data_IF_664141349725
#
_entry.id   IF_664141349725
#
_cell.length_a   1.000
_cell.length_b   1.000
_cell.length_c   1.000
_cell.angle_alpha   90.00
_cell.angle_beta   90.00
_cell.angle_gamma   90.00
#
_symmetry.space_group_name_H-M   'P 1'
#
loop_
_entity.id
_entity.type
_entity.pdbx_description
1 polymer ?
#
# COMPACT_ATOMS: atom_id res chain seq x y z
N UNK A 1 10.41 12.60 16.96
CA UNK A 1 9.85 11.16 17.33
C UNK A 1 11.46 10.48 17.95
N UNK A 2 10.96 10.11 18.67
CA UNK A 2 12.34 9.13 19.37
C UNK A 2 12.56 7.37 18.96
N UNK A 3 13.01 7.86 17.85
CA UNK A 3 12.46 6.11 16.87
C UNK A 3 13.76 5.74 17.23
N UNK A 4 14.89 6.05 17.29
CA UNK A 4 16.23 5.75 16.92
C UNK A 4 17.25 4.36 17.75
N UNK A 5 17.62 3.20 17.09
CA UNK A 5 17.35 2.29 18.31
C UNK A 5 16.66 1.48 18.52
N UNK A 6 15.71 1.25 17.98
CA UNK A 6 14.96 0.30 18.63
C UNK A 6 14.44 -1.08 18.05
N UNK A 7 13.54 -1.73 18.28
CA UNK A 7 13.23 -2.65 17.71
C UNK A 7 12.86 -2.58 16.51
N UNK A 8 12.92 -3.32 15.18
CA UNK A 8 12.50 -3.22 13.92
C UNK A 8 11.66 -4.44 13.61
N UNK A 9 10.43 -4.41 12.68
CA UNK A 9 9.32 -5.45 12.34
C UNK A 9 10.22 -6.46 11.19
N UNK A 10 10.09 -7.67 11.82
CA UNK A 10 10.19 -8.79 10.95
C UNK A 10 9.05 -8.68 10.01
N UNK A 11 8.00 -8.08 10.05
CA UNK A 11 6.78 -8.31 8.71
C UNK A 11 7.06 -7.21 7.77
N UNK A 12 8.48 -6.83 7.50
CA UNK A 12 8.92 -5.64 6.17
C UNK A 12 9.28 -6.69 4.99
N UNK A 13 8.30 -6.40 4.01
CA UNK A 13 8.87 -6.82 2.99
C UNK A 13 9.53 -5.79 1.72
N UNK A 14 10.65 -5.68 1.44
CA UNK A 14 11.19 -4.56 1.19
C UNK A 14 11.25 -5.37 -0.43
N UNK A 15 11.05 -4.66 -1.39
CA UNK A 15 10.71 -4.60 -2.56
C UNK A 15 10.93 -3.22 -3.39
N UNK A 16 11.89 -2.46 -2.90
CA UNK A 16 11.99 -1.09 -3.57
C UNK A 16 13.51 -1.68 -4.73
N UNK A 17 13.71 -1.13 -5.52
CA UNK A 17 14.39 -1.27 -6.77
C UNK A 17 13.63 -2.76 -7.45
N UNK A 18 13.17 -3.26 -7.30
CA UNK A 18 12.28 -4.61 -7.80
C UNK A 18 11.74 -3.95 -9.08
N UNK A 19 12.25 -4.16 -10.34
CA UNK A 19 11.24 -4.11 -11.86
C UNK A 19 10.26 -4.75 -11.43
N UNK A 20 9.04 -4.10 -11.58
CA UNK A 20 7.89 -4.74 -11.50
C UNK A 20 7.88 -5.65 -12.93
N UNK A 21 8.40 -6.83 -13.27
CA UNK A 21 8.46 -7.37 -14.55
C UNK A 21 7.28 -7.38 -14.92
N UNK A 22 6.49 -5.87 -15.65
CA UNK A 22 5.42 -6.04 -16.54
C UNK A 22 6.15 -7.06 -17.79
N UNK A 23 5.99 -8.21 -17.95
CA UNK A 23 5.81 -8.44 -19.62
C UNK A 23 5.18 -7.89 -20.45
N UNK A 24 5.27 -6.68 -20.56
CA UNK A 24 3.94 -5.78 -21.35
C UNK A 24 5.07 -4.94 -22.13
N UNK A 25 5.68 -5.68 -23.48
CA UNK A 25 6.81 -5.25 -24.30
C UNK A 25 7.18 -3.72 -24.15
N UNK A 26 8.49 -2.90 -24.69
CA UNK A 26 9.00 -2.27 -25.40
C UNK A 26 10.65 -2.52 -25.53
N UNK A 27 11.20 -3.16 -26.31
CA UNK A 27 12.61 -3.30 -26.24
C UNK A 27 13.00 -4.58 -27.01
N UNK A 28 13.30 -4.34 -28.23
CA UNK A 28 14.03 -5.53 -29.41
C UNK A 28 15.44 -5.86 -28.63
N UNK A 29 15.24 -6.91 -27.60
CA UNK A 29 16.69 -7.12 -27.02
C UNK A 29 16.26 -8.72 -26.11
N UNK A 30 15.71 -8.92 -26.58
CA UNK A 30 16.07 -10.23 -25.43
C UNK A 30 16.00 -11.67 -26.35
N UNK A 31 16.10 -11.75 -27.48
CA UNK A 31 16.62 -13.23 -28.35
C UNK A 31 18.19 -13.27 -28.41
N UNK A 32 18.57 -14.31 -27.66
CA UNK A 32 20.24 -14.58 -27.89
C UNK A 32 20.99 -14.51 -29.88
N UNK A 33 21.76 -13.95 -29.79
CA UNK A 33 21.99 -13.73 -31.63
C UNK A 33 22.13 -15.63 -31.88
N UNK A 34 22.24 -16.49 -30.95
CA UNK A 34 21.73 -18.14 -31.48
C UNK A 34 21.04 -18.28 -32.15
N UNK A 35 19.72 -17.43 -31.43
CA UNK A 35 18.22 -17.96 -31.34
C UNK A 35 18.38 -17.40 -32.79
N UNK A 36 18.43 -16.21 -32.75
CA UNK A 36 17.94 -15.31 -34.30
C UNK A 36 18.38 -16.00 -35.75
N UNK A 37 19.60 -16.81 -35.06
CA UNK A 37 20.66 -17.20 -36.38
C UNK A 37 19.79 -18.49 -36.71
N UNK A 38 19.46 -19.34 -35.75
CA UNK A 38 18.26 -20.66 -35.86
C UNK A 38 17.35 -20.20 -36.91
N UNK A 39 16.57 -18.86 -36.07
CA UNK A 39 15.16 -18.32 -37.11
C UNK A 39 15.30 -18.53 -38.61
N UNK A 40 16.38 -17.59 -38.45
CA UNK A 40 16.45 -17.21 -40.03
C UNK A 40 16.60 -18.63 -40.97
N UNK A 41 17.72 -19.27 -40.37
CA UNK A 41 18.06 -20.23 -40.78
C UNK A 41 16.71 -21.18 -41.59
N UNK A 42 15.77 -21.48 -40.42
CA UNK A 42 14.62 -22.42 -40.91
C UNK A 42 13.33 -21.61 -41.56
N UNK A 43 13.11 -20.09 -41.71
CA UNK A 43 12.39 -19.78 -42.51
C UNK A 43 13.07 -19.38 -43.89
N UNK A 44 14.32 -19.48 -44.04
CA UNK A 44 14.87 -19.52 -44.99
C UNK A 44 15.05 -20.71 -46.04
N UNK A 45 14.67 -21.86 -45.28
CA UNK A 45 14.90 -22.95 -46.00
C UNK A 45 13.78 -23.82 -45.95
N UNK A 46 13.77 -24.42 -47.56
CA UNK A 46 12.44 -24.94 -48.11
C UNK A 46 12.50 -26.46 -47.15
N UNK A 47 12.90 -26.34 -46.59
CA UNK A 47 12.55 -27.78 -45.25
C UNK A 47 12.14 -27.17 -44.16
N UNK A 48 12.38 -26.11 -43.82
CA UNK A 48 12.37 -25.57 -42.75
C UNK A 48 11.22 -24.97 -42.40
N UNK A 49 10.51 -23.85 -43.90
CA UNK A 49 9.02 -23.59 -44.25
C UNK A 49 7.52 -24.79 -44.04
N UNK A 50 8.56 -25.66 -44.14
CA UNK A 50 7.40 -27.67 -43.90
C UNK A 50 7.34 -27.04 -42.10
N UNK A 51 8.57 -27.17 -41.78
CA UNK A 51 7.99 -27.59 -40.06
C UNK A 51 7.81 -26.20 -39.59
N UNK A 52 7.63 -24.89 -39.95
CA UNK A 52 7.04 -23.77 -39.96
C UNK A 52 5.69 -23.87 -40.00
N UNK A 53 5.02 -24.46 -41.38
CA UNK A 53 3.86 -24.81 -41.38
C UNK A 53 3.29 -26.15 -40.89
N UNK A 54 3.90 -27.09 -39.93
CA UNK A 54 3.37 -28.15 -39.55
C UNK A 54 2.72 -27.44 -38.28
N UNK A 55 3.93 -26.57 -37.28
CA UNK A 55 3.86 -26.19 -35.87
C UNK A 55 2.35 -25.19 -36.12
N UNK A 56 2.38 -24.00 -37.25
CA UNK A 56 1.25 -23.42 -37.03
C UNK A 56 0.14 -24.37 -37.66
N UNK A 57 -0.16 -25.66 -38.14
CA UNK A 57 -1.00 -26.05 -38.12
C UNK A 57 -1.50 -26.39 -36.97
N UNK A 58 -0.55 -27.35 -36.29
CA UNK A 58 -0.69 -27.88 -34.65
C UNK A 58 -1.49 -26.92 -33.80
N UNK A 59 -0.65 -25.41 -34.00
CA UNK A 59 -1.35 -24.31 -32.94
C UNK A 59 -2.39 -23.66 -33.68
N UNK A 60 -2.67 -24.12 -34.67
CA UNK A 60 -4.46 -23.85 -35.08
C UNK A 60 -5.37 -24.66 -35.11
N UNK A 61 -5.05 -25.93 -34.63
CA UNK A 61 -6.18 -27.19 -34.58
C UNK A 61 -6.15 -27.74 -33.01
N UNK A 62 -5.25 -27.76 -31.99
CA UNK A 62 -4.67 -27.58 -30.70
C UNK A 62 -5.12 -26.91 -29.89
N UNK A 63 -5.12 -25.13 -30.36
CA UNK A 63 -4.88 -24.27 -29.37
C UNK A 63 -3.28 -23.89 -28.36
N UNK A 64 -2.74 -24.63 -28.42
CA UNK A 64 -1.22 -24.73 -27.45
C UNK A 64 -0.24 -23.94 -28.23
N UNK A 65 0.25 -23.37 -27.87
CA UNK A 65 1.51 -22.81 -28.74
C UNK A 65 3.12 -23.87 -28.40
N UNK A 66 3.37 -24.60 -29.26
CA UNK A 66 4.47 -25.38 -28.86
C UNK A 66 5.47 -24.62 -28.74
N UNK A 67 6.00 -22.94 -28.34
CA UNK A 67 6.65 -21.89 -27.80
C UNK A 67 6.83 -22.52 -26.25
N UNK A 68 5.44 -22.93 -25.76
CA UNK A 68 5.90 -23.40 -24.37
C UNK A 68 6.39 -24.85 -23.55
N UNK A 69 6.70 -25.39 -24.99
CA UNK A 69 7.00 -27.01 -24.71
C UNK A 69 8.88 -26.38 -24.77
N UNK A 70 9.01 -25.54 -25.64
CA UNK A 70 10.53 -24.65 -25.64
C UNK A 70 11.22 -23.94 -24.66
N UNK A 71 10.31 -23.55 -24.23
CA UNK A 71 10.64 -22.40 -23.06
C UNK A 71 10.69 -23.53 -21.61
N UNK A 72 10.36 -24.55 -22.01
CA UNK A 72 10.12 -25.51 -21.00
C UNK A 72 10.34 -25.46 -19.36
N UNK A 73 8.86 -25.24 -18.52
CA UNK A 73 9.02 -25.39 -17.33
C UNK A 73 9.91 -25.15 -16.35
N UNK A 74 10.69 -24.01 -17.12
CA UNK A 74 11.81 -23.17 -15.76
C UNK A 74 11.11 -22.53 -15.47
N UNK A 75 10.31 -22.59 -13.92
CA UNK A 75 10.36 -22.07 -12.77
C UNK A 75 11.15 -21.28 -12.08
N UNK A 76 12.46 -21.31 -12.96
CA UNK A 76 13.88 -20.00 -12.17
C UNK A 76 13.45 -19.06 -12.68
N UNK A 77 12.92 -18.50 -11.78
CA UNK A 77 12.77 -16.93 -11.32
C UNK A 77 13.97 -16.81 -10.73
N UNK A 78 15.16 -16.49 -11.90
CA UNK A 78 16.13 -15.81 -10.91
C UNK A 78 15.90 -14.70 -10.93
N UNK A 79 15.46 -14.70 -9.16
CA UNK A 79 15.08 -13.73 -8.38
C UNK A 79 16.57 -13.48 -7.82
N UNK A 80 16.90 -12.33 -9.06
CA UNK A 80 18.36 -11.66 -8.84
C UNK A 80 18.02 -11.18 -7.22
N UNK A 81 18.78 -11.31 -6.77
CA UNK A 81 18.56 -11.11 -4.93
C UNK A 81 19.70 -9.90 -4.83
N UNK A 82 19.93 -9.06 -5.59
CA UNK A 82 20.62 -7.77 -5.69
C UNK A 82 20.02 -7.31 -4.95
N UNK A 83 20.19 -7.39 -3.50
CA UNK A 83 19.92 -6.66 -2.07
C UNK A 83 19.55 -5.07 -3.13
N UNK A 84 18.37 -4.51 -2.72
CA UNK A 84 18.44 -3.24 -3.18
C UNK A 84 19.62 -1.80 -2.40
N UNK A 85 20.34 -1.05 -3.21
CA UNK A 85 20.98 -0.16 -2.56
C UNK A 85 20.67 1.29 -2.71
N UNK A 86 19.78 0.99 -1.65
CA UNK A 86 19.03 2.75 -0.80
C UNK A 86 20.06 3.93 -1.19
N UNK A 87 19.72 4.58 -1.39
CA UNK A 87 20.46 5.99 -1.18
C UNK A 87 20.31 5.85 0.65
N UNK A 88 20.99 6.52 1.10
CA UNK A 88 20.91 6.68 3.13
C UNK A 88 19.85 7.46 3.85
N UNK A 89 19.18 7.96 3.16
CA UNK A 89 18.06 8.90 3.34
C UNK A 89 16.89 7.44 3.27
N UNK A 90 16.96 6.97 2.15
CA UNK A 90 15.66 5.98 1.47
C UNK A 90 16.35 4.93 2.31
N UNK A 91 17.36 4.30 3.41
CA UNK A 91 17.39 3.14 4.07
C UNK A 91 17.11 3.37 5.12
N UNK A 92 17.12 5.16 5.67
CA UNK A 92 16.80 5.71 7.01
C UNK A 92 15.26 5.69 7.02
N UNK A 93 14.43 6.20 5.74
CA UNK A 93 13.40 5.93 6.12
C UNK A 93 12.31 4.37 6.26
N UNK A 94 13.32 3.67 5.66
CA UNK A 94 13.19 1.80 5.23
C UNK A 94 13.04 1.31 6.75
N UNK A 95 14.12 1.79 7.50
CA UNK A 95 14.42 1.85 9.35
C UNK A 95 13.57 2.08 10.02
N UNK A 96 12.99 3.13 9.57
CA UNK A 96 11.95 4.04 10.57
C UNK A 96 10.36 3.58 10.09
N UNK A 97 9.97 3.39 8.77
CA UNK A 97 9.20 2.64 8.77
C UNK A 97 9.09 0.96 9.19
N UNK A 98 9.84 0.33 9.60
CA UNK A 98 10.17 -0.63 9.87
C UNK A 98 10.08 -0.68 11.74
N UNK A 99 10.32 0.24 12.25
CA UNK A 99 10.09 0.59 13.38
C UNK A 99 8.94 0.98 13.84
N UNK A 100 8.27 1.77 13.16
CA UNK A 100 6.96 2.23 13.56
C UNK A 100 6.08 0.86 13.29
N UNK A 101 6.11 0.03 12.55
CA UNK A 101 5.65 -1.31 12.36
C UNK A 101 5.74 -2.08 13.71
N UNK A 102 6.71 -2.29 14.16
CA UNK A 102 7.10 -2.97 15.39
C UNK A 102 6.65 -2.27 16.34
N UNK A 103 6.88 -0.90 16.61
CA UNK A 103 5.52 -0.54 17.33
C UNK A 103 4.06 -0.24 17.47
N UNK A 104 3.15 -0.57 16.53
CA UNK A 104 2.13 -1.16 16.37
C UNK A 104 1.51 -2.11 16.47
N UNK A 105 2.47 -3.53 16.22
CA UNK A 105 2.48 -4.78 16.49
C UNK A 105 2.47 -4.87 18.02
N UNK A 106 3.50 -4.32 18.74
CA UNK A 106 3.28 -4.35 19.79
C UNK A 106 2.50 -3.74 21.12
N UNK A 107 2.55 -2.68 20.56
CA UNK A 107 0.54 -2.29 20.66
C UNK A 107 -0.30 -2.99 20.85
N UNK A 108 -0.52 -3.36 19.72
CA UNK A 108 -1.83 -3.92 19.29
C UNK A 108 -2.02 -5.49 19.40
N UNK A 109 -0.62 -6.06 19.77
CA UNK A 109 -0.64 -7.49 20.67
C UNK A 109 -1.13 -7.27 21.93
N UNK A 110 -0.80 -6.04 22.51
CA UNK A 110 -1.81 -5.83 23.81
C UNK A 110 -3.45 -6.06 23.84
N UNK A 111 -4.05 -5.09 22.89
CA UNK A 111 -5.27 -4.62 22.98
C UNK A 111 -5.95 -6.09 22.18
N UNK A 112 -5.55 -6.18 21.54
CA UNK A 112 -6.28 -7.45 20.30
C UNK A 112 -5.97 -8.78 20.64
N UNK A 113 -7.22 -9.79 21.49
CA UNK A 113 -6.40 -10.94 21.61
C UNK A 113 -6.15 -11.89 19.94
N UNK A 114 -4.96 -12.64 19.86
CA UNK A 114 -4.80 -13.09 18.65
C UNK A 114 -4.68 -12.49 17.99
N UNK A 115 -3.93 -10.78 18.06
CA UNK A 115 -3.52 -10.41 16.79
C UNK A 115 -3.31 -10.41 15.80
N UNK A 116 -3.57 -10.83 14.26
CA UNK A 116 -2.57 -10.89 13.27
C UNK A 116 -1.59 -9.65 12.42
N UNK A 117 -0.60 -9.93 12.90
CA UNK A 117 0.32 -8.93 12.45
C UNK A 117 0.20 -8.85 10.76
N UNK A 118 0.01 -7.66 10.43
CA UNK A 118 0.59 -6.95 9.58
C UNK A 118 1.53 -7.40 8.55
N UNK A 119 1.93 -7.49 6.99
CA UNK A 119 3.31 -7.18 6.61
C UNK A 119 3.11 -5.57 5.81
N UNK A 120 4.43 -4.99 5.84
CA UNK A 120 4.35 -3.80 5.53
C UNK A 120 5.42 -4.24 4.19
N UNK A 121 4.93 -3.93 2.87
CA UNK A 121 5.32 -3.74 1.51
C UNK A 121 5.93 -2.68 1.31
N UNK A 122 7.59 -2.39 1.48
CA UNK A 122 8.29 -1.23 0.77
C UNK A 122 8.85 -1.39 -0.51
N UNK A 123 7.92 -0.07 -1.60
CA UNK A 123 8.10 -0.22 -3.03
C UNK A 123 8.48 1.00 -3.69
N UNK A 124 8.74 0.41 -4.86
CA UNK A 124 9.43 2.06 -5.66
C UNK A 124 8.73 1.98 -7.13
N UNK A 125 8.18 2.83 -7.14
CA UNK A 125 7.20 3.20 -8.49
C UNK A 125 6.08 2.93 -8.69
N UNK A 126 5.80 1.39 -8.85
CA UNK A 126 4.96 0.16 -8.80
C UNK A 126 4.97 -1.02 -7.99
N UNK A 127 3.58 -1.33 -7.62
CA UNK A 127 3.34 -2.54 -6.82
C UNK A 127 2.73 -3.66 -7.52
N UNK A 128 2.68 -4.74 -7.52
CA UNK A 128 1.32 -5.83 -7.43
C UNK A 128 1.28 -5.85 -6.38
N UNK A 129 -0.49 -5.68 -5.54
CA UNK A 129 -1.31 -6.50 -4.78
C UNK A 129 -2.19 -7.78 -4.76
N UNK A 130 -2.82 -8.58 -4.40
CA UNK A 130 -4.01 -9.03 -4.31
C UNK A 130 -5.09 -8.33 -4.43
N UNK A 131 -5.23 -6.96 -4.58
CA UNK A 131 -6.38 -5.63 -4.67
C UNK A 131 -5.83 -5.25 -6.10
N UNK A 132 -5.45 -5.63 -6.89
CA UNK A 132 -4.35 -5.39 -8.30
C UNK A 132 -3.08 -4.58 -8.44
N UNK A 133 -2.84 -3.82 -9.03
CA UNK A 133 -1.50 -3.09 -9.65
C UNK A 133 -1.86 -1.86 -8.85
N UNK A 134 -1.02 -1.12 -8.33
CA UNK A 134 -1.21 0.19 -7.73
C UNK A 134 0.54 0.93 -8.54
N UNK A 135 0.73 2.22 -8.33
CA UNK A 135 1.84 2.85 -8.80
C UNK A 135 2.05 4.05 -7.62
N UNK A 136 2.90 4.80 -7.22
CA UNK A 136 3.40 5.32 -6.19
C UNK A 136 2.46 6.53 -6.09
N UNK A 137 1.57 7.05 -7.16
CA UNK A 137 0.77 8.09 -7.58
C UNK A 137 -0.43 8.12 -6.42
N UNK A 138 -0.60 6.75 -6.37
CA UNK A 138 -1.71 6.06 -5.31
C UNK A 138 -1.92 6.34 -4.15
N UNK A 139 -0.47 6.38 -3.47
CA UNK A 139 0.14 6.84 -1.85
C UNK A 139 0.35 5.57 -1.36
N UNK A 140 0.29 5.43 0.16
CA UNK A 140 0.03 4.57 0.73
C UNK A 140 -1.29 4.15 1.20
N UNK A 141 -1.59 2.10 0.95
CA UNK A 141 -2.45 1.95 1.15
C UNK A 141 -2.83 0.52 2.21
N UNK A 142 -3.90 -0.39 2.51
CA UNK A 142 -4.00 -1.75 3.06
C UNK A 142 -4.59 -2.01 1.83
N UNK A 143 -4.26 -3.06 1.41
CA UNK A 143 -4.80 -4.31 1.06
C UNK A 143 -5.74 -5.90 1.71
N UNK A 144 -7.07 -5.59 1.77
CA UNK A 144 -7.10 -6.56 2.14
C UNK A 144 -7.55 -8.02 2.16
N UNK A 145 -7.08 -8.32 0.67
CA UNK A 145 -6.75 -9.54 -0.07
C UNK A 145 -5.32 -10.64 0.02
N UNK A 146 -4.67 -9.67 0.73
CA UNK A 146 -3.00 -10.00 1.61
C UNK A 146 -2.77 -9.85 2.47
N UNK A 147 -3.34 -8.92 3.61
CA UNK A 147 -3.92 -8.42 4.25
C UNK A 147 -2.44 -7.64 4.52
N UNK A 148 -1.61 -6.94 3.53
CA UNK A 148 -0.41 -5.83 3.57
C UNK A 148 -0.86 -4.37 3.34
N UNK A 149 -0.10 -3.76 3.77
CA UNK A 149 0.26 -2.59 3.61
C UNK A 149 0.98 -2.09 2.68
N UNK A 150 1.03 -1.23 1.88
CA UNK A 150 2.11 -0.91 0.89
C UNK A 150 2.32 0.75 0.71
N UNK A 151 3.76 0.38 0.93
CA UNK A 151 3.92 2.12 0.95
C UNK A 151 5.42 2.42 -0.54
N UNK A 152 5.75 3.49 -1.00
CA UNK A 152 6.68 4.30 -1.12
C UNK A 152 7.19 5.53 -0.47
N UNK A 153 8.32 5.44 -0.67
CA UNK A 153 8.71 6.03 0.95
C UNK A 153 9.17 7.52 0.05
N UNK A 154 9.16 7.49 -1.24
CA UNK A 154 8.48 8.69 -1.53
C UNK A 154 7.34 9.31 -1.17
N UNK A 155 6.53 8.95 -0.74
CA UNK A 155 4.93 9.75 -0.34
C UNK A 155 5.39 10.35 0.87
N UNK A 156 6.52 10.65 1.88
CA UNK A 156 7.06 10.97 2.53
C UNK A 156 7.18 12.23 2.02
N UNK A 157 7.62 12.94 0.90
CA UNK A 157 8.40 13.60 0.54
C UNK A 157 8.10 14.54 -0.16
N UNK A 158 6.29 14.03 -0.58
CA UNK A 158 5.12 14.40 -1.03
C UNK A 158 4.71 15.38 -0.04
N UNK A 159 4.17 14.71 1.12
CA UNK A 159 3.63 15.39 2.51
C UNK A 159 4.30 16.70 2.58
N UNK A 160 5.55 16.39 2.76
CA UNK A 160 6.65 17.60 3.50
C UNK A 160 6.32 18.65 2.19
N UNK A 161 6.57 18.54 0.91
CA UNK A 161 6.51 19.51 -0.43
C UNK A 161 5.34 19.99 -0.58
N UNK A 162 3.98 18.84 -0.93
CA UNK A 162 3.12 19.36 -1.32
C UNK A 162 2.38 19.21 -0.72
N UNK A 163 2.05 18.95 0.78
CA UNK A 163 0.70 19.07 1.56
C UNK A 163 1.40 19.90 3.00
N UNK A 164 2.54 20.47 2.79
CA UNK A 164 2.82 21.41 4.01
C UNK A 164 2.37 20.65 5.61
N UNK A 165 3.40 19.28 5.23
CA UNK A 165 2.85 18.11 6.44
C UNK A 165 4.59 17.43 6.66
N UNK A 166 5.47 18.25 7.06
CA UNK A 166 6.79 17.56 7.38
C UNK A 166 6.67 17.19 8.41
N UNK A 167 7.48 16.50 9.07
CA UNK A 167 7.76 15.68 10.53
C UNK A 167 8.05 14.10 10.47
N UNK A 168 8.08 13.33 11.55
CA UNK A 168 8.22 11.92 11.43
C UNK A 168 7.47 11.47 11.93
N UNK A 169 6.73 12.32 13.14
CA UNK A 169 5.07 11.51 13.58
C UNK A 169 4.06 11.75 12.41
N UNK A 170 4.03 13.00 11.77
CA UNK A 170 3.13 12.69 10.33
C UNK A 170 3.25 11.52 9.22
N UNK A 171 4.76 10.82 9.25
CA UNK A 171 5.32 9.86 8.48
C UNK A 171 4.99 8.70 9.19
N UNK A 172 4.76 8.13 10.93
CA UNK A 172 4.06 7.31 11.83
C UNK A 172 2.85 7.42 11.53
N UNK A 173 2.15 7.98 11.73
CA UNK A 173 0.83 8.49 11.05
C UNK A 173 -0.01 7.77 10.36
N UNK A 174 0.61 8.03 9.19
CA UNK A 174 0.16 7.22 7.79
C UNK A 174 0.42 5.55 7.96
N UNK A 175 1.43 5.17 8.23
CA UNK A 175 1.78 4.00 9.01
C UNK A 175 0.82 3.45 10.01
N UNK A 176 0.17 4.14 11.09
CA UNK A 176 -0.59 3.87 11.78
C UNK A 176 -2.08 3.82 11.29
N UNK A 177 -2.50 4.59 10.41
CA UNK A 177 -3.62 4.71 9.38
C UNK A 177 -3.83 3.45 8.78
N UNK A 178 -2.96 3.03 7.98
CA UNK A 178 -3.06 1.72 7.47
C UNK A 178 -2.68 0.45 7.86
N UNK A 179 -2.50 0.55 9.18
CA UNK A 179 -2.84 -0.53 10.64
C UNK A 179 -4.34 -0.30 10.48
N UNK A 180 -4.95 0.72 10.91
CA UNK A 180 -6.20 1.10 11.35
C UNK A 180 -7.13 0.82 10.57
N UNK A 181 -6.66 -0.25 8.92
CA UNK A 181 -7.73 -0.55 8.03
C UNK A 181 -7.22 -2.00 8.07
N UNK A 182 -5.81 -2.13 8.78
CA UNK A 182 -5.72 -3.51 9.20
C UNK A 182 -6.92 -4.48 9.83
N UNK A 183 -6.67 -3.45 11.46
CA UNK A 183 -7.71 -3.34 12.26
C UNK A 183 -9.11 -3.59 11.60
N UNK A 184 -9.54 -2.68 11.42
CA UNK A 184 -11.04 -3.10 10.18
C UNK A 184 -11.15 -4.30 9.35
N UNK A 185 -10.08 -5.05 9.34
CA UNK A 185 -10.21 -6.18 7.98
C UNK A 185 -10.39 -7.06 9.02
N UNK A 186 -9.25 -7.78 9.94
CA UNK A 186 -9.63 -8.56 10.84
C UNK A 186 -10.62 -8.27 11.53
N UNK A 187 -11.35 -7.24 12.22
CA UNK A 187 -12.47 -7.49 13.22
C UNK A 187 -13.78 -7.26 11.99
N UNK A 188 -13.37 -7.83 10.73
CA UNK A 188 -14.88 -7.72 9.81
C UNK A 188 -15.23 -6.18 9.63
N UNK A 189 -15.03 -5.15 9.96
CA UNK A 189 -15.60 -4.00 9.46
C UNK A 189 -15.71 -3.54 8.14
N UNK A 190 -14.20 -3.97 7.28
CA UNK A 190 -14.52 -4.25 6.30
C UNK A 190 -15.60 -4.21 5.01
N UNK A 191 -15.63 -5.82 5.57
CA UNK A 191 -16.65 -6.45 4.69
C UNK A 191 -18.05 -6.50 4.89
N UNK A 192 -18.19 -5.54 6.01
CA UNK A 192 -19.66 -5.63 6.10
C UNK A 192 -19.59 -3.86 5.23
N UNK A 193 -18.91 -3.08 4.97
CA UNK A 193 -18.70 -2.29 4.37
C UNK A 193 -18.85 -2.50 2.66
N UNK A 194 -17.78 -3.28 2.49
CA UNK A 194 -17.96 -3.76 0.75
C UNK A 194 -19.14 -4.57 0.56
N UNK A 195 -20.01 -5.04 1.59
CA UNK A 195 -20.95 -6.14 1.53
C UNK A 195 -22.05 -4.80 0.73
N UNK A 196 -22.24 -3.77 1.17
CA UNK A 196 -23.06 -2.56 1.05
C UNK A 196 -22.70 -2.19 -0.58
N UNK A 197 -21.52 -2.02 -1.29
CA UNK A 197 -21.03 -2.03 -2.80
C UNK A 197 -21.97 -2.14 -3.59
N UNK A 198 -22.86 -1.47 -4.07
CA UNK A 198 -24.01 -2.24 -5.64
C UNK A 198 -25.43 -2.46 -4.54
N UNK A 199 -25.41 -2.16 -3.50
CA UNK A 199 -26.82 -2.47 -2.75
C UNK A 199 -27.37 -1.07 -2.35
N UNK A 200 -26.50 0.18 -2.35
CA UNK A 200 -26.19 1.35 -1.98
C UNK A 200 -26.24 2.41 -3.01
N UNK A 201 -27.11 3.57 -2.91
CA UNK A 201 -26.22 4.45 -3.56
C UNK A 201 -25.10 4.88 -3.56
N UNK A 202 -24.55 5.81 -4.80
CA UNK A 202 -22.80 5.71 -4.84
C UNK A 202 -22.92 6.85 -3.50
N UNK A 203 -23.61 7.78 -3.16
CA UNK A 203 -23.52 8.96 -2.43
C UNK A 203 -23.70 8.46 -1.23
N UNK A 204 -24.88 7.17 -0.80
CA UNK A 204 -24.73 6.48 0.68
C UNK A 204 -23.39 5.49 0.39
N UNK A 205 -22.68 4.83 -0.14
CA UNK A 205 -21.41 4.40 -0.14
C UNK A 205 -20.51 5.23 0.26
N UNK A 206 -20.61 6.42 -0.33
CA UNK A 206 -19.16 7.27 0.13
C UNK A 206 -19.52 7.66 1.46
N UNK A 207 -20.25 7.52 2.05
CA UNK A 207 -20.52 8.08 3.73
C UNK A 207 -20.12 6.91 4.14
N UNK A 208 -20.20 5.68 3.70
CA UNK A 208 -19.74 4.63 4.54
C UNK A 208 -17.91 4.44 4.57
N UNK A 209 -17.65 4.90 3.40
CA UNK A 209 -16.46 4.89 3.36
C UNK A 209 -15.54 5.85 3.91
N UNK A 210 -16.37 6.79 3.88
CA UNK A 210 -15.94 8.24 5.07
C UNK A 210 -15.68 7.38 6.23
N UNK A 211 -16.93 6.81 6.90
CA UNK A 211 -16.93 6.08 8.38
C UNK A 211 -15.66 5.17 8.74
N UNK A 212 -15.28 4.53 7.33
CA UNK A 212 -14.59 3.72 7.74
C UNK A 212 -13.02 4.33 7.98
N UNK A 213 -12.71 5.12 7.03
CA UNK A 213 -11.58 6.17 7.03
C UNK A 213 -11.47 7.14 8.17
N UNK A 214 -12.60 7.62 8.90
CA UNK A 214 -12.35 8.08 9.99
C UNK A 214 -11.68 6.95 11.51
N UNK A 215 -12.53 5.85 10.84
CA UNK A 215 -12.46 5.09 12.24
C UNK A 215 -10.62 4.39 11.97
N UNK A 216 -10.22 4.73 11.03
CA UNK A 216 -8.62 4.04 10.64
C UNK A 216 -8.24 5.35 11.41
N UNK A 217 -8.35 6.49 11.78
CA UNK A 217 -8.21 7.93 11.33
C UNK A 217 -7.57 7.79 13.60
N UNK A 218 -9.05 7.28 14.33
CA UNK A 218 -9.45 6.32 15.28
C UNK A 218 -8.20 5.71 16.05
N UNK A 219 -7.80 4.49 15.38
CA UNK A 219 -6.97 3.62 15.68
C UNK A 219 -5.29 4.20 15.55
N UNK A 220 -5.34 4.95 14.66
CA UNK A 220 -3.86 5.84 14.73
C UNK A 220 -3.70 6.21 15.69
N UNK A 221 -4.50 7.25 16.36
CA UNK A 221 -4.84 7.85 17.50
C UNK A 221 -4.65 6.93 19.20
N UNK A 222 -5.16 5.47 18.98
CA UNK A 222 -5.13 4.70 19.86
C UNK A 222 -3.93 4.13 19.76
N UNK A 223 -3.26 3.30 18.84
CA UNK A 223 -1.80 3.21 18.80
C UNK A 223 -1.00 4.81 19.36
N UNK A 224 -1.24 5.70 19.28
CA UNK A 224 -0.37 7.31 19.47
C UNK A 224 -0.59 6.94 20.72
N UNK A 225 -1.58 7.29 21.33
CA UNK A 225 -2.07 6.92 23.17
C UNK A 225 -0.97 5.89 23.68
N UNK A 226 -0.94 5.09 23.02
CA UNK A 226 -0.41 3.83 23.98
C UNK A 226 1.18 3.80 23.59
N UNK A 227 1.61 4.17 22.79
CA UNK A 227 2.99 3.95 22.15
C UNK A 227 3.95 5.25 22.87
N UNK A 228 3.13 6.62 23.27
CA UNK A 228 2.95 7.23 23.86
C UNK A 228 3.27 7.50 25.50
N UNK A 229 2.52 6.24 25.91
CA UNK A 229 2.50 6.12 27.38
C UNK A 229 3.44 4.34 27.86
N UNK A 230 3.70 3.88 26.80
CA UNK A 230 4.73 2.61 27.04
C UNK A 230 5.92 3.02 26.50
N UNK A 231 5.98 3.62 25.42
CA UNK A 231 7.15 3.62 24.41
C UNK A 231 7.88 5.28 24.32
N UNK A 232 7.24 5.76 25.24
CA UNK A 232 7.37 7.52 25.48
C UNK A 232 8.43 7.85 24.02
N UNK A 233 7.46 7.50 22.67
CA UNK A 233 8.17 7.84 21.63
C UNK A 233 8.10 9.29 20.83
N UNK A 234 7.39 10.07 21.41
CA UNK A 234 6.37 11.47 20.96
C UNK A 234 7.72 12.35 21.33
N UNK A 235 8.06 13.36 20.97
CA UNK A 235 8.45 15.06 21.35
C UNK A 235 7.18 15.99 21.59
N UNK A 236 8.04 17.07 21.55
CA UNK A 236 6.73 17.96 21.75
C UNK A 236 7.02 18.58 20.35
N UNK A 237 5.77 18.72 19.91
CA UNK A 237 4.91 18.60 18.59
C UNK A 237 4.97 17.84 17.59
N UNK A 238 5.30 16.65 17.97
CA UNK A 238 4.74 15.15 17.37
C UNK A 238 3.23 14.87 17.10
N UNK A 239 2.60 15.37 18.18
CA UNK A 239 0.81 15.75 17.95
C UNK A 239 0.50 16.28 17.11
N UNK A 240 1.17 17.59 17.31
CA UNK A 240 0.67 18.56 16.12
C UNK A 240 1.05 18.11 14.78
N UNK A 241 2.42 17.19 14.46
CA UNK A 241 2.25 17.22 13.19
C UNK A 241 1.81 15.86 12.66
N UNK A 242 0.93 15.19 13.49
CA UNK A 242 -0.26 14.44 13.23
C UNK A 242 -1.36 14.51 12.61
N UNK A 243 -1.31 15.74 13.73
CA UNK A 243 -2.46 16.16 13.89
C UNK A 243 -3.23 17.13 12.26
N UNK A 244 -2.04 17.61 12.01
CA UNK A 244 -1.22 18.43 10.60
C UNK A 244 -1.53 17.52 9.36
N UNK A 245 -1.06 16.36 9.62
CA UNK A 245 -1.37 15.40 8.68
C UNK A 245 -2.21 15.06 8.40
N UNK A 246 -3.42 15.07 9.24
CA UNK A 246 -4.74 14.51 8.79
C UNK A 246 -5.64 15.47 8.64
N UNK A 247 -5.09 16.56 9.18
CA UNK A 247 -5.58 17.99 7.91
C UNK A 247 -5.62 18.29 6.57
N UNK A 248 -4.06 17.26 6.30
CA UNK A 248 -3.39 17.67 5.03
C UNK A 248 -4.34 16.82 4.56
N UNK A 249 -4.94 15.64 4.48
CA UNK A 249 -4.97 14.31 3.38
C UNK A 249 -7.15 14.49 3.73
N UNK A 250 -7.13 15.73 3.84
CA UNK A 250 -8.58 15.55 4.07
C UNK A 250 -9.36 15.70 2.80
N UNK A 251 -10.54 15.18 2.12
CA UNK A 251 -11.17 15.35 0.56
C UNK A 251 -11.27 16.94 0.50
N UNK A 252 -11.69 17.95 1.34
CA UNK A 252 -12.00 19.31 1.20
C UNK A 252 -10.66 19.88 0.72
N UNK A 253 -9.57 19.56 1.70
CA UNK A 253 -8.31 20.30 1.37
C UNK A 253 -7.87 19.88 0.24
N UNK A 254 -8.13 18.56 -0.60
CA UNK A 254 -7.31 17.66 -1.08
C UNK A 254 -7.91 18.45 -2.24
N UNK A 255 -9.79 18.53 -2.69
CA UNK A 255 -10.27 18.55 -4.03
C UNK A 255 -10.14 20.42 -3.60
N UNK A 256 -10.01 21.33 -3.07
CA UNK A 256 -9.77 22.85 -2.78
C UNK A 256 -8.45 22.84 -3.22
N UNK A 257 -7.64 22.26 -3.13
CA UNK A 257 -6.02 22.33 -3.82
C UNK A 257 -5.75 21.96 -5.20
N UNK A 258 -7.14 21.08 -5.11
CA UNK A 258 -6.74 20.07 -7.26
C UNK A 258 -7.52 21.27 -7.96
N UNK A 259 -8.80 21.27 -7.70
CA UNK A 259 -9.93 21.45 -8.59
C UNK A 259 -10.53 23.03 -8.24
N UNK A 260 -10.27 23.67 -6.92
CA UNK A 260 -10.62 24.55 -6.44
C UNK A 260 -12.01 24.60 -6.11
N UNK A 261 -12.83 23.84 -5.89
CA UNK A 261 -13.83 23.34 -5.49
C UNK A 261 -14.31 22.09 -4.90
N UNK A 262 -14.68 22.29 -3.79
CA UNK A 262 -14.95 21.18 -2.49
C UNK A 262 -17.05 20.44 -2.89
N UNK A 263 -16.76 19.14 -3.16
CA UNK A 263 -17.84 18.55 -3.58
C UNK A 263 -17.69 17.33 -2.10
N UNK A 264 -19.21 17.41 -1.56
CA UNK A 264 -19.34 16.99 0.21
C UNK A 264 -19.75 15.39 -0.75
N UNK A 265 -20.76 14.93 -1.91
CA UNK A 265 -21.40 13.76 -1.86
C UNK A 265 -20.00 12.92 -2.27
N UNK A 266 -19.11 13.28 -2.78
CA UNK A 266 -18.27 12.66 -3.39
C UNK A 266 -16.58 12.12 -2.90
N UNK A 267 -16.76 12.52 -1.24
CA UNK A 267 -16.23 12.53 -0.20
C UNK A 267 -15.72 11.14 0.09
N UNK A 268 -14.49 10.54 0.15
CA UNK A 268 -13.76 9.03 0.40
C UNK A 268 -13.01 9.18 1.44
N UNK A 269 -12.76 10.02 2.23
CA UNK A 269 -11.92 10.06 3.15
C UNK A 269 -12.31 10.97 4.40
N UNK A 270 -13.11 11.65 4.23
CA UNK A 270 -13.97 12.46 4.92
C UNK A 270 -13.34 13.80 4.98
N UNK A 271 -14.04 15.10 5.69
CA UNK A 271 -13.10 16.22 5.38
C UNK A 271 -12.12 16.41 6.75
N UNK A 272 -11.15 17.53 6.44
CA UNK A 272 -9.85 17.63 7.23
C UNK A 272 -10.33 17.88 8.56
N UNK A 273 -11.61 18.47 9.33
CA UNK A 273 -11.51 18.81 10.32
C UNK A 273 -12.27 16.88 11.00
N UNK A 274 -13.15 16.34 10.39
CA UNK A 274 -13.33 15.35 10.75
C UNK A 274 -12.15 13.99 11.46
N UNK A 275 -11.26 13.85 10.03
CA UNK A 275 -10.08 13.14 10.24
C UNK A 275 -8.96 14.24 11.57
N UNK A 276 -8.89 15.35 11.88
CA UNK A 276 -8.34 15.02 12.85
C UNK A 276 -9.21 15.41 14.52
N UNK A 277 -10.64 15.13 14.66
CA UNK A 277 -11.35 15.27 15.35
C UNK A 277 -11.13 13.53 15.91
N UNK A 278 -11.36 12.45 15.02
CA UNK A 278 -11.08 11.08 14.78
C UNK A 278 -9.87 10.61 15.47
N UNK A 279 -9.18 10.95 14.94
CA UNK A 279 -7.40 11.30 15.51
C UNK A 279 -6.81 11.36 16.97
N UNK A 280 -7.55 12.55 17.34
CA UNK A 280 -7.28 13.30 18.31
C UNK A 280 -8.63 12.42 19.44
N UNK A 281 -9.62 12.04 19.17
CA UNK A 281 -10.11 11.36 20.43
C UNK A 281 -9.60 9.93 20.31
N UNK A 282 -8.92 9.49 19.33
CA UNK A 282 -8.28 8.24 19.35
C UNK A 282 -7.14 7.95 20.65
N UNK A 283 -6.38 9.21 20.05
CA UNK A 283 -5.12 9.91 21.03
C UNK A 283 -5.90 10.20 22.76
N UNK A 284 -6.79 11.22 22.65
CA UNK A 284 -6.85 11.37 23.87
C UNK A 284 -7.58 10.44 24.95
N UNK A 285 -8.19 9.66 24.30
CA UNK A 285 -9.06 8.55 24.97
C UNK A 285 -8.22 7.04 25.36
N UNK A 286 -7.08 6.24 24.47
CA UNK A 286 -6.61 5.18 24.11
C UNK A 286 -7.42 3.46 23.89
N UNK A 287 -8.93 4.16 24.00
CA UNK A 287 -9.82 3.16 24.07
C UNK A 287 -10.33 2.60 23.49
N UNK A 288 -10.31 1.37 22.98
CA UNK A 288 -11.00 0.96 21.24
C UNK A 288 -12.25 0.99 20.97
N UNK A 289 -13.17 1.08 21.93
CA UNK A 289 -14.45 0.74 22.06
C UNK A 289 -15.18 2.22 21.53
N UNK A 290 -14.24 3.09 21.57
CA UNK A 290 -14.95 4.67 21.45
C UNK A 290 -14.59 4.71 19.94
N UNK A 291 -14.18 3.87 19.31
CA UNK A 291 -14.27 4.11 17.71
C UNK A 291 -15.35 3.97 16.68
N UNK A 292 -16.32 4.16 17.55
CA UNK A 292 -17.40 3.70 16.65
C UNK A 292 -17.99 4.79 15.90
N UNK A 293 -17.28 5.00 14.33
CA UNK A 293 -17.86 6.45 13.43
C UNK A 293 -19.59 5.76 13.05
N UNK A 294 -19.41 4.40 12.93
CA UNK A 294 -20.55 4.08 11.86
C UNK A 294 -21.82 4.43 12.75
N UNK A 295 -22.37 4.79 13.91
CA UNK A 295 -23.50 5.17 14.94
C UNK A 295 -23.17 6.34 15.33
N UNK A 296 -21.87 7.36 14.85
CA UNK A 296 -21.82 8.52 15.34
C UNK A 296 -22.68 9.73 14.98
N UNK A 297 -23.40 9.77 15.97
CA UNK A 297 -24.11 11.14 15.46
C UNK A 297 -23.89 12.62 14.51
N UNK A 298 -22.41 13.01 15.19
CA UNK A 298 -21.54 14.00 14.31
C UNK A 298 -20.39 13.15 14.37
N UNK A 299 -20.10 13.31 12.90
CA UNK A 299 -18.60 12.36 12.46
C UNK A 299 -17.50 14.15 12.75
#
# INVERSE_FOLDING_TARGET
MKWKGRRKSANVDDRRGASSSSNSGSGLGGLSPMIIGLLLKLVTSKKGLIIVAVILGVMYFTGNNPLNFLTGNTNNQIQSTTTYKGTAKENELADFSATILADTEDIWNQIIPNYREPTLVIFTGSVNSACGSASSSTGPFYCPGDEKLYIDLSFFQEMERKLNAPGDFAQAYVIAHEVGHHIQNITGVNRKVQSMRGKVSQTQYNKYSVMLELQADFYAGVWAHHSQRINKMMENGDLEEALNAAHAIGDDRLQKNSTGRVVPDSFTHGTSAQRMRWFKKGFDTGDVNQGDTFNARTL
#
